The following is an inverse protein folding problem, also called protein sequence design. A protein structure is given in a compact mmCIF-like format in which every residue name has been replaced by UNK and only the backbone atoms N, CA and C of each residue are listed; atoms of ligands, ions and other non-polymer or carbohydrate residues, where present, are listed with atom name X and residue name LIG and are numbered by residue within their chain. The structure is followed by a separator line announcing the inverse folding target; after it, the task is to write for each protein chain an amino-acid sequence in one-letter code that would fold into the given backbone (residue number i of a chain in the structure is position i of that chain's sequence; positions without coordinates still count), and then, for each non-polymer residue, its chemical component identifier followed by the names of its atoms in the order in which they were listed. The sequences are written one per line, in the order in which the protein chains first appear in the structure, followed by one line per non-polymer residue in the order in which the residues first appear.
data_IF_558181207634
#
_entry.id   IF_558181207634
#
_cell.length_a   1.000
_cell.length_b   1.000
_cell.length_c   1.000
_cell.angle_alpha   90.00
_cell.angle_beta   90.00
_cell.angle_gamma   90.00
#
_symmetry.space_group_name_H-M   'P 1'
#
loop_
_entity.id
_entity.type
_entity.pdbx_description
1 polymer ?
#
# COMPACT_ATOMS: atom_id res chain seq x y z
N UNK A 1 -34.33 -29.00 -4.71
CA UNK A 1 -33.48 -29.88 -4.96
C UNK A 1 -32.24 -28.79 -5.79
N UNK A 2 -32.72 -27.71 -6.17
CA UNK A 2 -32.36 -26.10 -7.01
C UNK A 2 -30.84 -26.07 -6.16
N UNK A 3 -30.81 -25.45 -5.21
CA UNK A 3 -29.66 -25.24 -4.62
C UNK A 3 -28.58 -26.40 -4.48
N UNK A 4 -28.52 -27.02 -4.75
CA UNK A 4 -27.58 -28.51 -4.68
C UNK A 4 -26.77 -28.21 -5.68
N UNK A 5 -27.12 -28.12 -6.92
CA UNK A 5 -26.77 -28.08 -8.45
C UNK A 5 -26.17 -27.16 -8.90
N UNK A 6 -26.60 -25.61 -8.06
CA UNK A 6 -25.86 -24.23 -8.62
C UNK A 6 -24.61 -24.49 -7.25
N UNK A 7 -24.49 -24.67 -6.08
CA UNK A 7 -23.01 -25.37 -5.43
C UNK A 7 -22.16 -25.85 -6.62
N UNK A 8 -22.97 -27.12 -7.16
CA UNK A 8 -22.32 -27.63 -7.68
C UNK A 8 -21.19 -27.37 -9.07
N UNK A 9 -22.29 -26.17 -9.39
CA UNK A 9 -21.12 -25.54 -10.89
C UNK A 9 -20.47 -24.56 -10.97
N UNK A 10 -20.72 -23.86 -9.06
CA UNK A 10 -20.03 -22.65 -8.87
C UNK A 10 -18.56 -23.54 -8.22
N UNK A 11 -18.63 -24.83 -7.91
CA UNK A 11 -17.49 -25.06 -7.50
C UNK A 11 -16.64 -25.92 -8.54
N UNK A 12 -17.25 -26.53 -9.89
CA UNK A 12 -16.56 -26.60 -10.97
C UNK A 12 -16.17 -25.13 -11.74
N UNK A 13 -16.88 -24.01 -11.85
CA UNK A 13 -16.09 -23.17 -12.34
C UNK A 13 -14.88 -22.45 -11.51
N UNK A 14 -14.82 -22.88 -9.92
CA UNK A 14 -13.94 -22.63 -8.96
C UNK A 14 -12.15 -23.85 -9.27
N UNK A 15 -12.64 -24.50 -10.11
CA UNK A 15 -11.69 -25.55 -10.60
C UNK A 15 -11.00 -25.10 -11.44
N UNK A 16 -10.75 -23.51 -12.23
CA UNK A 16 -9.74 -22.93 -12.78
C UNK A 16 -9.02 -22.33 -11.62
N UNK A 17 -7.73 -22.89 -11.48
CA UNK A 17 -6.58 -21.71 -11.32
C UNK A 17 -6.65 -20.68 -11.61
N UNK A 18 -7.49 -19.50 -10.89
CA UNK A 18 -7.37 -18.05 -11.06
C UNK A 18 -5.72 -17.74 -12.33
N UNK A 19 -5.80 -17.88 -13.65
CA UNK A 19 -4.64 -17.29 -14.61
C UNK A 19 -3.54 -16.38 -14.05
N UNK A 20 -2.17 -17.11 -13.75
CA UNK A 20 -1.51 -15.67 -13.22
C UNK A 20 -1.65 -14.34 -14.10
N UNK A 21 -1.76 -13.04 -13.59
CA UNK A 21 -1.72 -12.53 -14.21
C UNK A 21 -0.95 -11.80 -14.79
N UNK A 22 -1.14 -11.33 -16.18
CA UNK A 22 0.03 -10.55 -16.55
C UNK A 22 0.74 -9.37 -15.99
N UNK A 23 2.03 -8.91 -16.53
CA UNK A 23 2.66 -8.02 -15.97
C UNK A 23 1.95 -6.94 -16.85
N UNK A 24 1.18 -6.49 -17.63
CA UNK A 24 0.45 -5.39 -18.22
C UNK A 24 -0.91 -5.21 -17.15
N UNK A 25 -1.49 -6.31 -16.81
CA UNK A 25 -2.79 -6.21 -16.53
C UNK A 25 -2.35 -5.56 -14.63
N UNK A 26 -1.34 -6.38 -14.38
CA UNK A 26 -0.52 -5.82 -13.01
C UNK A 26 0.00 -4.22 -13.06
N UNK A 27 0.31 -3.82 -14.24
CA UNK A 27 0.82 -2.53 -14.07
C UNK A 27 -0.97 -1.62 -14.30
N UNK A 28 -1.41 -2.06 -15.22
CA UNK A 28 -3.25 -1.19 -15.46
C UNK A 28 -3.32 -1.02 -14.47
N UNK A 29 -3.40 -1.95 -13.51
CA UNK A 29 -4.21 -2.05 -12.47
C UNK A 29 -3.68 -1.55 -11.26
N UNK A 30 -2.71 -1.05 -10.91
CA UNK A 30 -1.87 -0.49 -10.34
C UNK A 30 -1.78 1.21 -10.72
N UNK A 31 -1.66 1.41 -12.00
CA UNK A 31 -2.02 3.23 -12.23
C UNK A 31 -3.28 3.61 -12.12
N UNK A 32 -4.55 2.46 -12.26
CA UNK A 32 -6.02 3.29 -12.22
C UNK A 32 -5.91 2.86 -10.10
N UNK A 33 -5.24 2.19 -9.24
CA UNK A 33 -4.97 2.29 -7.92
C UNK A 33 -4.93 3.29 -7.31
N UNK A 34 -3.56 3.57 -8.29
CA UNK A 34 -2.61 4.88 -7.73
C UNK A 34 -3.55 6.28 -7.94
N UNK A 35 -4.51 6.60 -9.46
CA UNK A 35 -5.38 7.87 -9.69
C UNK A 35 -6.44 7.04 -8.50
N UNK A 36 -7.03 6.24 -8.22
CA UNK A 36 -7.76 5.96 -7.17
C UNK A 36 -7.28 6.56 -6.03
N UNK A 37 -6.19 5.92 -5.34
CA UNK A 37 -5.90 7.03 -3.83
C UNK A 37 -5.60 8.22 -4.21
N UNK A 38 -5.16 8.61 -4.87
CA UNK A 38 -4.96 10.36 -5.50
C UNK A 38 -6.64 11.02 -5.40
N UNK A 39 -7.15 10.73 -5.76
CA UNK A 39 -8.62 10.99 -5.87
C UNK A 39 -8.96 10.83 -4.63
N UNK A 40 -9.28 9.58 -3.58
CA UNK A 40 -9.67 9.82 -2.51
C UNK A 40 -9.23 10.50 -1.41
N UNK A 41 -7.58 10.76 -1.75
CA UNK A 41 -6.78 11.75 -0.84
C UNK A 41 -7.36 13.40 -0.80
N UNK A 42 -7.69 13.55 -2.06
CA UNK A 42 -8.05 14.72 -2.37
C UNK A 42 -9.32 15.17 -1.65
N UNK A 43 -10.10 14.10 -1.02
CA UNK A 43 -11.29 14.40 -0.89
C UNK A 43 -10.93 14.26 0.78
N UNK A 44 -10.03 13.63 1.10
CA UNK A 44 -9.69 13.94 3.08
C UNK A 44 -8.68 14.73 3.48
N UNK A 45 -8.01 15.53 2.07
CA UNK A 45 -7.36 16.86 2.56
C UNK A 45 -7.70 17.51 3.19
N UNK A 46 -8.61 17.93 4.21
CA UNK A 46 -8.80 18.92 5.14
C UNK A 46 -8.03 18.99 6.30
N UNK A 47 -8.51 20.51 6.87
CA UNK A 47 -7.48 20.61 8.28
C UNK A 47 -8.36 20.34 9.43
N UNK A 48 -9.58 20.04 9.29
CA UNK A 48 -10.25 19.19 10.59
C UNK A 48 -9.51 18.26 10.94
N UNK A 49 -9.22 17.36 9.96
CA UNK A 49 -8.15 15.87 10.07
C UNK A 49 -6.75 16.22 10.99
N UNK A 50 -6.64 17.03 11.51
CA UNK A 50 -5.72 17.94 11.99
C UNK A 50 -5.70 18.63 13.32
N UNK A 51 -6.99 18.83 14.35
CA UNK A 51 -6.97 19.72 14.98
C UNK A 51 -6.32 19.26 16.70
N UNK A 52 -6.58 17.50 16.91
CA UNK A 52 -6.05 17.84 18.34
C UNK A 52 -4.97 15.97 18.03
N UNK A 53 -5.53 15.38 17.36
CA UNK A 53 -4.44 14.19 17.10
C UNK A 53 -4.04 13.45 15.90
N UNK A 54 -3.26 14.12 15.19
CA UNK A 54 -2.49 13.20 13.89
C UNK A 54 -2.42 12.14 14.23
N UNK A 55 -2.91 11.22 13.82
CA UNK A 55 -2.90 9.43 14.04
C UNK A 55 -2.74 8.89 12.38
N UNK A 56 -1.62 7.95 12.53
CA UNK A 56 -1.47 7.12 10.89
C UNK A 56 -2.86 6.14 10.92
N UNK A 57 -3.46 5.88 11.56
CA UNK A 57 -4.62 4.90 11.17
C UNK A 57 -6.08 5.69 11.32
N UNK A 58 -5.97 6.90 12.06
CA UNK A 58 -7.04 8.09 11.31
C UNK A 58 -6.93 8.19 10.26
N UNK A 59 -5.72 8.28 9.68
CA UNK A 59 -5.74 9.25 8.03
C UNK A 59 -5.84 7.60 7.10
N UNK A 60 -5.28 6.72 7.35
CA UNK A 60 -5.78 5.03 6.74
C UNK A 60 -7.14 5.02 6.80
N UNK A 61 -8.00 5.03 7.94
CA UNK A 61 -9.34 4.74 7.91
C UNK A 61 -10.18 5.29 7.02
N UNK A 62 -9.87 7.12 7.40
CA UNK A 62 -10.45 8.21 6.49
C UNK A 62 -9.86 7.91 4.87
N UNK A 63 -9.15 7.56 4.22
CA UNK A 63 -8.50 7.33 3.10
C UNK A 63 -9.36 5.30 2.90
N UNK A 64 -9.46 5.08 3.43
CA UNK A 64 -10.32 3.76 3.38
C UNK A 64 -11.74 4.05 3.09
N UNK A 65 -12.04 4.79 3.86
CA UNK A 65 -13.64 5.04 3.73
C UNK A 65 -13.98 6.07 2.40
N UNK A 66 -13.46 6.96 1.69
CA UNK A 66 -13.10 7.73 0.82
C UNK A 66 -13.25 6.65 -0.20
N UNK A 67 -12.31 5.77 -0.57
CA UNK A 67 -11.92 5.00 -1.81
C UNK A 67 -13.28 3.79 -1.64
N UNK A 68 -13.83 3.70 -1.17
CA UNK A 68 -14.89 2.92 -0.63
C UNK A 68 -16.06 3.65 -1.50
N UNK A 69 -15.98 4.65 -1.21
CA UNK A 69 -17.30 6.01 -1.63
C UNK A 69 -17.19 6.15 -3.26
N UNK A 70 -15.72 6.27 -3.28
CA UNK A 70 -15.38 6.50 -4.81
C UNK A 70 -15.75 4.77 -5.79
N UNK A 71 -15.02 3.74 -5.53
CA UNK A 71 -15.33 2.64 -5.96
C UNK A 71 -17.32 2.29 -6.01
N UNK A 72 -18.14 2.59 -5.44
CA UNK A 72 -19.50 2.20 -5.43
C UNK A 72 -19.80 3.45 -6.08
N UNK A 73 -19.56 4.00 -5.96
CA UNK A 73 -20.01 5.89 -6.88
C UNK A 73 -19.88 5.19 -8.36
N UNK A 74 -18.52 4.82 -8.89
CA UNK A 74 -18.13 4.83 -10.21
C UNK A 74 -18.07 3.16 -10.37
N UNK A 75 -19.17 2.17 -9.84
CA UNK A 75 -18.58 0.87 -10.01
C UNK A 75 -17.89 0.30 -10.43
N UNK A 76 -16.56 0.72 -10.03
CA UNK A 76 -15.42 0.42 -10.36
C UNK A 76 -15.19 -1.29 -9.67
N UNK A 77 -15.06 -2.35 -10.44
CA UNK A 77 -14.41 -4.21 -10.29
C UNK A 77 -13.36 -3.96 -9.35
N UNK A 78 -13.22 -3.33 -8.30
CA UNK A 78 -12.26 -3.20 -6.94
C UNK A 78 -13.04 -3.74 -5.86
N UNK A 79 -12.44 -4.42 -5.09
CA UNK A 79 -12.44 -4.30 -3.78
C UNK A 79 -11.31 -4.24 -2.73
N UNK A 80 -11.64 -3.19 -1.73
CA UNK A 80 -11.15 -3.08 -0.68
C UNK A 80 -11.12 -2.75 0.53
N UNK A 81 -10.23 -3.89 1.54
CA UNK A 81 -9.95 -4.03 2.94
C UNK A 81 -8.95 -2.74 3.86
N UNK A 82 -10.05 -2.65 4.98
CA UNK A 82 -8.37 -2.07 5.40
C UNK A 82 -7.89 -3.24 6.53
N UNK A 83 -6.92 -3.18 7.20
CA UNK A 83 -6.42 -4.38 7.48
C UNK A 83 -6.13 -5.80 7.72
N UNK A 84 -6.13 -5.97 6.27
CA UNK A 84 -5.70 -7.18 6.20
C UNK A 84 -4.66 -8.05 6.51
N UNK A 85 -5.31 -8.89 6.77
CA UNK A 85 -4.01 -9.82 7.82
C UNK A 85 -2.94 -10.99 7.33
N UNK A 86 -1.78 -11.11 6.74
CA UNK A 86 -0.79 -11.72 6.09
C UNK A 86 -0.79 -12.96 6.82
N UNK A 87 -1.40 -14.43 6.79
CA UNK A 87 -1.09 -15.38 7.58
C UNK A 87 0.31 -16.49 6.40
N UNK A 88 1.46 -15.91 7.52
CA UNK A 88 2.67 -16.64 7.29
C UNK A 88 1.81 -19.02 7.24
N UNK A 89 2.86 -19.38 6.77
CA UNK A 89 2.40 -20.66 6.54
C UNK A 89 2.57 -21.50 7.58
N UNK A 90 3.58 -20.79 9.11
CA UNK A 90 3.96 -21.07 10.46
C UNK A 90 2.43 -20.74 11.78
N UNK A 91 1.76 -19.69 10.98
CA UNK A 91 0.70 -19.41 11.81
C UNK A 91 -0.58 -20.32 11.20
N UNK A 92 -0.61 -20.71 9.26
CA UNK A 92 -1.68 -21.31 9.29
C UNK A 92 -1.47 -22.70 9.80
N UNK A 93 -0.03 -23.47 10.31
CA UNK A 93 0.20 -24.46 11.14
C UNK A 93 0.18 -24.48 12.63
N UNK A 94 -0.32 -23.60 12.96
CA UNK A 94 -0.65 -23.25 14.49
C UNK A 94 1.06 -23.10 15.27
N UNK A 95 2.03 -23.12 14.34
CA UNK A 95 3.66 -22.94 14.73
C UNK A 95 3.38 -21.25 15.31
N UNK A 96 3.08 -20.02 15.18
CA UNK A 96 3.20 -18.99 15.57
C UNK A 96 1.65 -18.08 16.00
N UNK A 97 1.08 -17.80 17.10
CA UNK A 97 0.23 -16.86 16.79
C UNK A 97 -0.39 -15.71 16.38
N UNK A 98 -1.93 -16.16 15.85
CA UNK A 98 -1.93 -15.29 14.87
C UNK A 98 -2.23 -13.49 15.27
N UNK A 99 -2.06 -13.58 16.67
CA UNK A 99 -1.21 -11.79 16.96
C UNK A 99 -0.39 -10.84 16.17
N UNK A 100 0.60 -11.69 15.86
CA UNK A 100 2.15 -12.11 15.12
C UNK A 100 1.74 -11.95 13.49
N UNK A 101 0.76 -11.72 13.21
CA UNK A 101 0.04 -11.85 11.53
C UNK A 101 0.84 -10.29 11.32
N UNK A 102 1.77 -9.87 10.13
CA UNK A 102 1.43 -8.74 9.61
C UNK A 102 0.31 -8.17 8.97
N UNK A 103 -0.09 -7.20 8.93
CA UNK A 103 -1.25 -6.88 8.40
C UNK A 103 -1.11 -5.74 7.41
N UNK A 104 -1.75 -5.40 6.04
CA UNK A 104 -1.56 -4.39 5.20
C UNK A 104 -2.56 -3.15 5.56
N UNK A 105 -2.23 -2.06 5.45
CA UNK A 105 -3.08 -1.07 6.25
C UNK A 105 -4.28 -0.81 5.25
N UNK A 106 -4.04 -1.29 4.31
CA UNK A 106 -5.16 -1.25 2.90
C UNK A 106 -4.58 -2.68 1.76
N UNK A 107 -5.72 -2.90 1.29
CA UNK A 107 -5.25 -4.24 0.54
C UNK A 107 -6.88 -3.96 -0.53
N UNK A 108 -6.25 -4.31 -1.76
CA UNK A 108 -6.62 -4.03 -3.03
C UNK A 108 -7.11 -5.34 -3.95
N UNK A 109 -8.06 -5.67 -4.27
CA UNK A 109 -8.19 -6.66 -5.42
C UNK A 109 -9.21 -6.34 -6.68
N UNK A 110 -8.90 -6.64 -7.66
CA UNK A 110 -9.35 -6.30 -8.76
C UNK A 110 -10.31 -7.68 -9.20
N UNK A 111 -11.39 -7.43 -9.85
CA UNK A 111 -12.60 -8.82 -10.49
C UNK A 111 -12.66 -8.53 -11.99
N UNK A 112 -12.25 -7.59 -12.89
CA UNK A 112 -12.35 -7.08 -13.94
C UNK A 112 -12.53 -8.31 -15.01
N UNK A 113 -10.99 -9.06 -14.62
CA UNK A 113 -10.90 -10.24 -15.86
C UNK A 113 -11.18 -11.41 -14.40
N UNK A 114 -11.24 -13.14 -15.26
CA UNK A 114 -10.72 -13.77 -14.52
C UNK A 114 -9.78 -14.45 -14.04
N UNK A 115 -8.45 -13.13 -14.03
CA UNK A 115 -7.53 -13.44 -13.40
C UNK A 115 -7.90 -12.31 -12.52
N UNK A 116 -7.40 -12.41 -11.16
CA UNK A 116 -7.27 -11.75 -9.79
C UNK A 116 -6.07 -11.20 -9.57
N UNK A 117 -6.32 -9.35 -9.56
CA UNK A 117 -4.96 -9.00 -9.04
C UNK A 117 -5.02 -8.68 -8.05
N UNK A 118 -4.37 -8.66 -7.22
CA UNK A 118 -4.06 -8.41 -5.59
C UNK A 118 -3.04 -7.40 -5.69
N UNK A 119 -3.24 -6.13 -4.63
CA UNK A 119 -2.05 -5.22 -4.13
C UNK A 119 -2.17 -4.60 -2.54
N UNK A 120 -1.21 -4.61 -2.26
CA UNK A 120 -1.03 -4.54 -0.62
C UNK A 120 -0.76 -3.39 -0.81
N UNK A 121 -0.76 -2.08 0.23
CA UNK A 121 -0.39 -0.91 0.60
C UNK A 121 -0.05 -1.03 2.37
N UNK A 122 1.40 -0.21 2.47
CA UNK A 122 2.00 -0.19 3.64
C UNK A 122 1.53 1.18 3.87
N UNK A 123 0.89 1.71 4.88
CA UNK A 123 1.20 3.37 4.79
C UNK A 123 2.13 4.02 6.63
N UNK A 124 2.53 5.25 6.66
CA UNK A 124 3.48 5.83 7.91
C UNK A 124 3.33 7.30 7.61
N UNK A 125 3.29 7.72 8.68
CA UNK A 125 3.19 8.94 8.92
C UNK A 125 4.98 9.45 8.98
N UNK A 126 4.49 10.68 8.58
CA UNK A 126 6.00 11.36 8.14
C UNK A 126 5.83 12.99 8.84
N UNK A 127 6.94 13.26 9.13
CA UNK A 127 7.55 14.81 9.03
C UNK A 127 9.01 15.11 9.14
N UNK A 128 8.78 16.70 8.31
CA UNK A 128 10.23 16.71 8.11
C UNK A 128 11.06 17.09 9.34
N UNK A 129 10.05 17.84 10.25
CA UNK A 129 10.96 18.18 11.85
C UNK A 129 10.39 17.53 12.89
N UNK A 130 10.40 17.69 13.90
CA UNK A 130 9.79 16.87 15.36
C UNK A 130 8.76 18.10 15.45
N UNK A 131 7.40 17.21 15.50
CA UNK A 131 6.29 17.92 15.10
C UNK A 131 5.38 17.29 16.66
N UNK A 132 4.92 18.36 17.23
CA UNK A 132 3.83 17.54 17.87
C UNK A 132 4.61 16.53 19.00
N UNK A 133 4.00 15.90 18.90
CA UNK A 133 4.38 14.42 19.91
C UNK A 133 5.26 13.05 18.86
N UNK A 134 5.38 13.77 17.60
CA UNK A 134 6.11 12.71 15.99
C UNK A 134 7.84 13.25 16.23
N UNK A 135 8.52 12.50 16.42
CA UNK A 135 9.51 12.89 16.43
C UNK A 135 10.27 11.70 14.97
N UNK A 136 10.79 13.34 14.01
CA UNK A 136 10.64 12.83 12.73
C UNK A 136 12.14 12.00 12.22
N UNK A 137 12.58 11.39 12.76
CA UNK A 137 14.06 10.59 13.08
C UNK A 137 13.12 9.18 12.74
N UNK A 138 12.29 9.25 14.46
CA UNK A 138 11.83 8.06 14.58
C UNK A 138 10.64 7.58 13.42
N UNK A 139 9.67 8.39 12.92
CA UNK A 139 9.00 8.23 11.63
C UNK A 139 9.76 7.63 10.62
N UNK A 140 10.81 8.44 10.28
CA UNK A 140 11.89 7.56 9.12
C UNK A 140 12.66 6.43 9.48
N UNK A 141 12.70 6.29 10.29
CA UNK A 141 13.02 5.26 10.94
C UNK A 141 12.21 3.65 10.55
N UNK A 142 10.91 3.87 11.15
CA UNK A 142 9.69 3.06 11.33
C UNK A 142 9.78 3.05 9.76
N UNK A 143 9.19 3.87 8.46
CA UNK A 143 9.30 3.73 7.43
C UNK A 143 10.02 2.91 6.80
N UNK A 144 11.32 3.19 6.83
CA UNK A 144 12.78 2.04 6.40
C UNK A 144 13.09 0.70 6.73
N UNK A 145 12.12 0.67 8.01
CA UNK A 145 12.59 -0.71 9.08
C UNK A 145 11.76 -1.92 8.49
N UNK A 146 11.64 -2.88 9.36
CA UNK A 146 10.53 -3.79 9.40
C UNK A 146 9.13 -3.78 9.81
N UNK A 147 8.60 -2.68 9.77
CA UNK A 147 7.74 -1.55 10.29
C UNK A 147 7.05 -1.16 9.38
N UNK A 148 7.88 -0.84 8.18
CA UNK A 148 7.54 -0.48 6.42
C UNK A 148 7.70 -1.00 5.67
N UNK A 149 9.03 -0.43 4.87
CA UNK A 149 9.20 -1.04 3.76
C UNK A 149 9.89 -2.41 3.50
N UNK A 150 10.45 -2.69 4.51
CA UNK A 150 11.28 -3.89 4.50
C UNK A 150 10.00 -5.43 4.35
N UNK A 151 9.06 -4.85 5.20
CA UNK A 151 7.99 -6.02 5.01
C UNK A 151 7.59 -6.38 3.75
N UNK A 152 7.79 -5.38 2.42
CA UNK A 152 7.64 -5.71 1.40
C UNK A 152 9.22 -6.90 0.90
N UNK A 153 10.61 -5.88 1.07
CA UNK A 153 11.71 -6.35 0.67
C UNK A 153 12.29 -7.53 1.26
N UNK A 154 12.13 -8.05 2.31
CA UNK A 154 11.91 -8.92 2.91
C UNK A 154 11.08 -10.09 3.03
N UNK A 155 10.30 -10.29 1.84
CA UNK A 155 8.78 -11.18 1.59
C UNK A 155 8.46 -11.47 2.84
N UNK A 156 7.85 -10.25 3.88
CA UNK A 156 7.07 -10.70 4.63
C UNK A 156 5.78 -10.53 4.19
N UNK A 157 5.68 -9.57 2.94
CA UNK A 157 4.38 -9.36 2.44
C UNK A 157 4.24 -10.09 1.33
N UNK A 158 3.55 -11.14 1.03
CA UNK A 158 3.42 -11.76 -0.32
C UNK A 158 3.43 -11.46 -1.75
N UNK A 159 2.39 -10.56 -1.73
CA UNK A 159 1.87 -9.19 -2.77
C UNK A 159 2.11 -8.20 -2.88
N UNK A 160 2.22 -8.03 -3.91
CA UNK A 160 2.51 -6.82 -4.81
C UNK A 160 1.96 -5.61 -4.03
N UNK A 161 2.83 -4.71 -3.93
CA UNK A 161 1.81 -3.20 -2.90
C UNK A 161 3.09 -1.93 -3.36
N UNK A 162 2.54 -1.27 -2.57
CA UNK A 162 3.27 0.23 -2.57
C UNK A 162 3.09 0.65 -1.17
N UNK A 163 4.07 1.67 -0.44
CA UNK A 163 4.26 2.29 -0.02
C UNK A 163 3.40 4.15 0.21
N UNK A 164 2.16 4.26 1.45
CA UNK A 164 1.89 5.69 1.53
C UNK A 164 3.05 6.15 2.26
N UNK A 165 3.30 7.62 2.13
CA UNK A 165 3.67 8.43 3.34
C UNK A 165 2.86 9.59 3.16
N UNK A 166 2.21 9.91 4.58
CA UNK A 166 0.90 10.89 4.74
C UNK A 166 2.33 11.97 5.41
N UNK A 167 2.30 12.61 4.70
CA UNK A 167 3.63 14.11 4.83
C UNK A 167 2.75 14.95 5.68
N UNK A 168 2.98 14.77 6.80
CA UNK A 168 1.73 16.25 7.95
C UNK A 168 2.49 17.32 8.16
N UNK A 169 3.80 17.08 7.81
CA UNK A 169 4.40 18.64 8.21
C UNK A 169 5.59 18.31 7.34
N UNK A 170 6.33 19.41 6.91
CA UNK A 170 7.50 20.42 5.85
C UNK A 170 7.23 19.70 4.31
N UNK A 171 8.26 19.79 3.82
CA UNK A 171 8.23 19.38 2.51
C UNK A 171 8.87 17.93 1.88
N UNK A 172 7.67 17.24 1.12
CA UNK A 172 7.73 15.84 0.46
C UNK A 172 9.90 15.76 0.09
N UNK A 173 10.09 16.87 -0.57
CA UNK A 173 11.64 16.24 -0.96
C UNK A 173 12.51 16.03 -0.12
N UNK A 174 12.32 17.04 1.30
CA UNK A 174 13.45 16.81 2.13
C UNK A 174 12.92 15.58 3.05
N UNK A 175 11.95 14.97 3.45
CA UNK A 175 11.37 14.22 3.90
C UNK A 175 12.15 12.66 3.20
N UNK A 176 11.88 13.31 1.79
CA UNK A 176 12.63 11.70 0.92
C UNK A 176 13.79 11.93 1.29
N UNK A 177 14.94 12.93 1.19
CA UNK A 177 16.43 12.97 1.11
C UNK A 177 16.96 12.52 2.36
N UNK A 178 15.82 12.75 3.46
CA UNK A 178 15.88 12.07 5.17
C UNK A 178 15.89 10.60 4.92
N UNK A 179 14.89 9.97 4.27
CA UNK A 179 14.27 8.59 4.25
C UNK A 179 15.83 8.00 2.90
N UNK A 180 16.13 8.33 1.97
CA UNK A 180 17.39 8.26 1.28
C UNK A 180 18.86 8.37 1.90
N UNK A 181 19.14 9.09 2.86
CA UNK A 181 19.88 8.81 3.92
C UNK A 181 19.80 8.29 4.80
N UNK A 182 18.54 7.57 5.56
CA UNK A 182 18.40 6.54 6.18
C UNK A 182 18.65 5.17 5.66
N UNK A 183 18.17 5.15 4.35
CA UNK A 183 18.40 3.96 3.30
C UNK A 183 19.84 3.66 2.94
N UNK A 184 20.82 4.65 2.55
CA UNK A 184 22.56 4.81 2.53
C UNK A 184 22.95 3.57 3.76
N UNK A 185 22.66 3.99 5.16
CA UNK A 185 22.88 3.80 6.30
C UNK A 185 22.15 1.96 6.76
N UNK A 186 21.28 1.74 6.07
CA UNK A 186 20.84 0.23 6.74
C UNK A 186 20.39 -0.32 5.53
N UNK A 187 20.33 0.21 4.30
CA UNK A 187 20.38 -0.65 3.09
C UNK A 187 21.54 -0.39 2.26
N UNK A 188 21.69 -0.53 0.80
CA UNK A 188 22.42 0.05 -0.30
C UNK A 188 21.96 1.42 -0.79
N UNK A 189 22.21 1.86 -1.66
CA UNK A 189 22.35 3.52 -2.26
C UNK A 189 21.46 3.19 -3.43
N UNK A 190 21.49 1.89 -4.03
CA UNK A 190 20.32 1.10 -5.11
C UNK A 190 19.11 1.43 -4.99
N UNK A 191 19.00 1.27 -3.62
CA UNK A 191 17.64 1.15 -2.68
C UNK A 191 16.83 2.86 -2.23
N UNK A 192 17.41 3.60 -2.67
CA UNK A 192 17.12 4.94 -2.54
C UNK A 192 15.73 5.09 -3.34
N UNK A 193 14.99 5.59 -2.78
CA UNK A 193 13.93 6.65 -3.51
C UNK A 193 14.42 7.48 -4.74
N UNK A 194 13.54 7.17 -5.67
CA UNK A 194 14.29 8.50 -6.83
C UNK A 194 12.66 8.67 -7.46
N UNK A 195 12.15 9.88 -7.99
CA UNK A 195 11.25 10.59 -8.73
C UNK A 195 11.01 9.66 -9.55
N UNK A 196 9.88 8.96 -9.78
CA UNK A 196 9.47 8.11 -10.98
C UNK A 196 8.85 9.40 -12.04
N UNK A 197 9.62 9.33 -13.02
CA UNK A 197 9.79 10.45 -14.41
C UNK A 197 9.30 9.18 -15.58
N UNK A 198 8.86 8.08 -15.27
CA UNK A 198 8.13 7.17 -16.72
C UNK A 198 6.96 8.29 -17.41
N UNK A 199 6.09 8.73 -17.19
CA UNK A 199 5.03 9.39 -17.55
C UNK A 199 4.07 8.59 -17.80
N UNK A 200 3.66 7.30 -16.41
CA UNK A 200 3.17 6.64 -16.43
C UNK A 200 1.77 6.72 -15.71
N UNK A 201 2.16 7.83 -14.64
CA UNK A 201 1.15 8.63 -13.36
C UNK A 201 0.76 9.38 -14.11
N UNK A 202 -0.17 10.09 -13.44
CA UNK A 202 -0.63 11.53 -13.79
C UNK A 202 -0.17 12.71 -12.18
N UNK A 203 0.24 11.59 -11.24
CA UNK A 203 0.93 12.81 -10.20
C UNK A 203 1.99 12.69 -10.09
N UNK A 204 2.57 13.69 -9.27
CA UNK A 204 4.10 13.88 -9.78
C UNK A 204 4.79 12.82 -8.67
N UNK A 205 4.00 12.97 -7.40
CA UNK A 205 4.39 12.41 -5.52
C UNK A 205 4.64 11.41 -5.71
N UNK A 206 5.20 10.82 -6.70
CA UNK A 206 5.34 9.10 -6.87
C UNK A 206 6.67 9.07 -6.94
N UNK A 207 7.26 8.38 -5.89
CA UNK A 207 9.07 7.71 -5.92
C UNK A 207 8.74 6.20 -6.34
N UNK A 208 10.07 5.76 -6.66
CA UNK A 208 9.96 4.31 -6.54
C UNK A 208 11.31 4.16 -6.23
N UNK A 209 11.68 2.43 -5.11
CA UNK A 209 12.43 2.06 -5.14
C UNK A 209 13.18 0.41 -5.63
N UNK A 210 14.36 0.39 -6.30
CA UNK A 210 13.94 -0.90 -6.62
C UNK A 210 15.68 -1.78 -6.12
N UNK A 211 14.92 -3.50 -5.65
CA UNK A 211 14.93 -4.18 -5.56
C UNK A 211 15.45 -5.33 -5.67
N UNK A 212 16.05 -5.65 -6.73
CA UNK A 212 16.32 -6.80 -7.94
C UNK A 212 16.92 -8.07 -7.20
N UNK A 213 17.65 -7.59 -5.98
CA UNK A 213 18.20 -9.10 -5.09
C UNK A 213 16.96 -9.57 -4.42
N UNK A 214 15.47 -9.27 -4.27
CA UNK A 214 14.74 -9.38 -2.79
C UNK A 214 13.54 -9.66 -3.63
N UNK A 215 13.27 -8.38 -4.60
CA UNK A 215 12.08 -8.08 -5.10
C UNK A 215 11.27 -8.48 -6.80
N UNK A 216 11.33 -8.82 -7.52
CA UNK A 216 10.53 -8.60 -8.92
C UNK A 216 10.23 -7.74 -9.28
N UNK A 217 9.93 -6.99 -8.58
CA UNK A 217 8.94 -5.64 -9.17
C UNK A 217 9.65 -4.46 -8.47
N UNK A 218 8.68 -3.27 -9.02
CA UNK A 218 9.21 -2.10 -8.49
C UNK A 218 8.18 -1.55 -7.54
N UNK A 219 9.36 -0.96 -6.33
CA UNK A 219 8.26 -0.89 -4.70
C UNK A 219 8.20 0.99 -5.34
N UNK A 220 6.98 1.00 -5.25
CA UNK A 220 6.50 2.47 -5.15
C UNK A 220 5.86 3.03 -4.30
N UNK A 221 6.22 4.63 -3.99
CA UNK A 221 6.17 5.43 -2.82
C UNK A 221 5.04 6.31 -3.13
N UNK A 222 4.19 6.31 -2.47
CA UNK A 222 2.96 7.36 -2.98
C UNK A 222 3.24 8.83 -1.80
N UNK A 223 3.92 10.00 -2.10
CA UNK A 223 3.60 10.95 -0.67
C UNK A 223 2.15 11.85 -0.75
N UNK A 224 1.29 11.75 -0.19
CA UNK A 224 0.27 12.38 0.16
C UNK A 224 0.74 13.45 0.94
N UNK A 225 0.64 14.76 0.69
CA UNK A 225 1.05 16.10 1.26
C UNK A 225 -0.04 16.60 2.28
N UNK A 226 0.04 16.37 3.54
CA UNK A 226 -1.68 17.40 3.85
C UNK A 226 -1.26 18.68 4.85
N UNK A 227 0.34 19.24 4.63
CA UNK A 227 0.58 20.16 4.90
C UNK A 227 0.55 21.26 4.03
#
# INVERSE_FOLDING_TARGET
MGFLKEYKDIARAAKHFPAIPSEELIESFQIQLFDLIYEAYKTIRTPELFLDKIDETQISLSLFDAVKIIVSREGLPCFVVSELHEYTDEIREGKKSTITAKRYDLYFESWSTPTRVEFGVEAKLLVENDFMSKIATTLIREYVSDAGMRKYIDGIYKKRGCMIGYVVEGRTHHIVEKINARIRISLTNEQCLIIDNSGKFKHRDIYKSEHPAKLNYILYHLMLQFS
#
